data_IF_156383051091
#
_entry.id   IF_156383051091
#
_cell.length_a   1.000
_cell.length_b   1.000
_cell.length_c   1.000
_cell.angle_alpha   90.00
_cell.angle_beta   90.00
_cell.angle_gamma   90.00
#
_symmetry.space_group_name_H-M   'P 1'
#
loop_
_entity.id
_entity.type
_entity.pdbx_description
1 polymer ?
#
# COMPACT_ATOMS: atom_id res chain seq x y z
N UNK A 1 -10.10 0.99 17.76
CA UNK A 1 -10.13 1.05 15.58
C UNK A 1 -8.33 0.28 15.64
N UNK A 2 -8.23 -0.49 14.70
CA UNK A 2 -6.72 -0.55 14.20
C UNK A 2 -5.82 0.63 14.48
N UNK A 3 -4.44 0.68 14.78
CA UNK A 3 -3.85 2.22 14.60
C UNK A 3 -2.78 2.26 13.25
N UNK A 4 -3.04 3.31 12.45
CA UNK A 4 -2.72 3.70 10.99
C UNK A 4 -1.46 3.41 10.84
N UNK A 5 -0.74 3.97 12.21
CA UNK A 5 0.76 4.34 11.83
C UNK A 5 1.79 3.39 12.87
N UNK A 6 2.75 2.85 11.95
CA UNK A 6 4.08 2.39 12.69
C UNK A 6 4.69 2.87 13.47
N UNK A 7 4.69 4.18 13.85
CA UNK A 7 5.22 4.46 15.03
C UNK A 7 4.64 5.38 16.42
N UNK A 8 5.13 6.06 17.06
CA UNK A 8 3.69 6.60 18.24
C UNK A 8 3.38 5.53 19.41
N UNK A 9 3.63 4.81 19.32
CA UNK A 9 3.04 3.23 19.74
C UNK A 9 3.72 2.54 20.29
N UNK A 10 4.10 1.73 21.68
CA UNK A 10 4.45 0.39 21.88
C UNK A 10 4.12 -0.74 20.74
N UNK A 11 5.16 -1.46 20.08
CA UNK A 11 5.53 -2.47 19.34
C UNK A 11 3.86 -3.37 19.65
N UNK A 12 4.08 -4.08 20.94
CA UNK A 12 2.88 -4.94 21.60
C UNK A 12 1.75 -4.49 21.48
N UNK A 13 1.50 -3.07 21.56
CA UNK A 13 0.34 -2.34 21.81
C UNK A 13 -0.01 -1.98 20.21
N UNK A 14 0.65 -1.47 19.35
CA UNK A 14 0.31 -1.66 17.82
C UNK A 14 -0.51 -3.27 17.50
N UNK A 15 0.60 -4.48 17.34
CA UNK A 15 0.40 -5.76 16.82
C UNK A 15 -0.73 -6.07 17.40
N UNK A 16 -0.93 -6.28 18.99
CA UNK A 16 -2.24 -6.79 19.60
C UNK A 16 -3.53 -6.13 19.01
N UNK A 17 -3.40 -4.45 19.02
CA UNK A 17 -5.03 -3.73 18.72
C UNK A 17 -5.26 -3.90 17.30
N UNK A 18 -4.01 -4.20 16.49
CA UNK A 18 -4.28 -4.27 14.77
C UNK A 18 -4.81 -5.41 14.67
N UNK A 19 -4.58 -6.50 15.08
CA UNK A 19 -4.89 -8.28 14.76
C UNK A 19 -6.23 -8.31 15.54
N UNK A 20 -6.70 -8.11 16.95
CA UNK A 20 -7.34 -8.73 17.79
C UNK A 20 -8.81 -7.37 16.97
N UNK A 21 -8.93 -6.45 16.72
CA UNK A 21 -10.00 -5.66 16.05
C UNK A 21 -9.89 -5.76 15.19
N UNK A 22 -9.34 -6.30 14.40
CA UNK A 22 -9.34 -6.63 12.87
C UNK A 22 -10.03 -8.08 12.14
N UNK A 23 -9.54 -8.84 13.44
CA UNK A 23 -10.55 -10.53 13.81
C UNK A 23 -12.42 -9.95 13.87
N UNK A 24 -12.21 -8.83 15.61
CA UNK A 24 -13.69 -9.04 15.66
C UNK A 24 -14.29 -7.91 14.58
N UNK A 25 -13.76 -7.11 13.90
CA UNK A 25 -14.85 -6.36 13.01
C UNK A 25 -15.03 -7.44 11.75
N UNK A 26 -14.09 -7.90 11.30
CA UNK A 26 -14.51 -8.98 10.11
C UNK A 26 -15.81 -10.09 10.63
N UNK A 27 -15.65 -10.76 11.43
CA UNK A 27 -16.43 -11.90 12.59
C UNK A 27 -18.31 -10.71 12.39
N UNK A 28 -17.83 -9.49 13.06
CA UNK A 28 -18.95 -8.82 12.75
C UNK A 28 -19.49 -8.45 12.05
N UNK A 29 -18.94 -8.50 10.43
CA UNK A 29 -19.66 -7.76 9.35
C UNK A 29 -20.32 -9.47 8.47
N UNK A 30 -19.33 -10.64 8.88
CA UNK A 30 -19.69 -11.83 8.30
C UNK A 30 -20.85 -12.49 9.07
N UNK A 31 -21.24 -12.29 10.70
CA UNK A 31 -22.55 -12.95 11.25
C UNK A 31 -23.76 -12.52 10.48
N UNK A 32 -23.88 -11.06 10.36
CA UNK A 32 -25.21 -11.14 9.91
C UNK A 32 -25.39 -10.67 8.46
N UNK A 33 -24.67 -11.18 7.67
CA UNK A 33 -24.60 -11.50 5.87
C UNK A 33 -24.00 -9.97 5.41
N UNK A 34 -22.95 -9.16 5.84
CA UNK A 34 -22.61 -8.48 4.86
C UNK A 34 -22.27 -8.82 3.65
N UNK A 35 -22.32 -7.98 2.47
CA UNK A 35 -22.09 -8.19 1.10
C UNK A 35 -20.48 -8.15 0.45
N UNK A 36 -20.06 -7.43 1.31
CA UNK A 36 -18.45 -7.10 0.98
C UNK A 36 -17.90 -6.46 2.14
N UNK A 37 -16.79 -6.87 2.14
CA UNK A 37 -15.81 -6.28 3.22
C UNK A 37 -14.23 -5.71 2.52
N UNK A 38 -14.18 -4.50 2.56
CA UNK A 38 -13.11 -3.70 2.18
C UNK A 38 -12.16 -3.01 3.49
N UNK A 39 -11.28 -4.15 4.06
CA UNK A 39 -9.89 -3.73 4.65
C UNK A 39 -9.20 -3.05 4.49
N UNK A 40 -8.68 -2.19 5.38
CA UNK A 40 -7.65 -0.88 5.15
C UNK A 40 -6.15 -1.27 5.26
N UNK A 41 -5.87 -2.51 4.42
CA UNK A 41 -4.47 -2.72 4.38
C UNK A 41 -3.27 -1.39 4.68
N UNK A 42 -2.22 -1.89 4.10
CA UNK A 42 -1.02 -1.20 4.26
C UNK A 42 0.22 -1.90 3.38
N UNK A 43 0.73 -0.88 1.94
CA UNK A 43 1.84 -1.36 1.48
C UNK A 43 2.87 -1.99 2.88
N UNK A 44 3.16 -1.75 3.80
CA UNK A 44 4.39 -2.43 5.01
C UNK A 44 3.65 -3.76 4.91
N UNK A 45 2.33 -4.40 4.47
CA UNK A 45 2.30 -5.51 4.51
C UNK A 45 3.35 -6.82 3.91
N UNK A 46 4.00 -5.94 2.69
CA UNK A 46 4.54 -6.57 1.57
C UNK A 46 5.90 -7.10 2.48
N UNK A 47 6.25 -5.94 3.50
CA UNK A 47 7.54 -6.70 4.19
C UNK A 47 8.80 -5.64 3.75
N UNK A 48 8.88 -5.84 2.45
CA UNK A 48 9.56 -4.64 1.73
C UNK A 48 10.25 -3.13 2.23
N UNK A 49 9.75 -2.48 2.68
CA UNK A 49 9.62 -1.61 3.47
C UNK A 49 10.47 -1.46 5.10
N UNK A 50 10.36 -2.77 5.83
CA UNK A 50 10.67 -2.38 6.49
C UNK A 50 12.18 -3.55 6.82
N UNK A 51 12.94 -4.18 6.01
CA UNK A 51 14.39 -4.40 4.95
C UNK A 51 15.35 -3.61 4.67
N UNK A 52 16.32 -3.69 4.28
CA UNK A 52 17.50 -3.36 4.32
C UNK A 52 17.38 -4.00 2.39
N UNK A 53 16.61 -5.15 2.52
CA UNK A 53 16.87 -5.22 1.03
C UNK A 53 15.92 -4.94 -0.06
N UNK A 54 16.52 -5.04 -1.45
CA UNK A 54 14.89 -4.45 -2.30
C UNK A 54 14.22 -5.25 -2.52
N UNK A 55 13.15 -5.54 -3.17
CA UNK A 55 11.90 -5.95 -3.94
C UNK A 55 13.07 -6.90 -5.19
N UNK A 56 12.19 -8.44 -5.55
CA UNK A 56 12.87 -8.92 -6.64
C UNK A 56 13.16 -7.87 -8.40
N UNK A 57 12.10 -7.29 -8.22
CA UNK A 57 12.13 -6.25 -9.69
C UNK A 57 11.29 -4.78 -9.13
N UNK A 58 11.00 -3.80 -10.15
CA UNK A 58 10.70 -2.60 -9.84
C UNK A 58 9.52 -2.71 -11.55
N UNK A 59 8.91 -2.04 -11.38
CA UNK A 59 7.65 -2.08 -10.15
C UNK A 59 7.16 -3.18 -9.64
N UNK A 60 7.05 -3.56 -8.66
CA UNK A 60 6.71 -4.83 -7.48
C UNK A 60 5.01 -5.05 -7.67
N UNK A 61 4.38 -6.19 -7.72
CA UNK A 61 2.95 -6.63 -7.61
C UNK A 61 2.85 -6.75 -5.90
N UNK A 62 1.81 -7.09 -6.01
CA UNK A 62 0.92 -7.58 -4.64
C UNK A 62 1.44 -9.17 -4.20
N UNK A 63 2.22 -9.93 -4.91
CA UNK A 63 2.66 -11.24 -5.13
C UNK A 63 4.19 -10.76 -4.05
N UNK A 64 4.75 -9.57 -4.32
CA UNK A 64 5.82 -9.73 -3.56
C UNK A 64 5.35 -9.47 -1.91
N UNK A 65 6.19 -10.36 -1.36
CA UNK A 65 5.87 -10.55 -0.50
C UNK A 65 7.87 -10.83 0.48
N UNK A 66 8.28 -10.41 1.86
CA UNK A 66 8.97 -10.79 2.59
C UNK A 66 8.62 -10.87 3.89
N UNK A 67 9.12 -11.71 4.89
CA UNK A 67 8.94 -11.88 6.23
C UNK A 67 9.42 -10.31 6.82
N UNK A 68 8.67 -9.87 7.25
CA UNK A 68 8.90 -8.26 8.53
C UNK A 68 9.02 -8.82 10.02
N UNK A 69 9.92 -8.85 10.57
CA UNK A 69 9.82 -8.44 12.06
C UNK A 69 8.99 -7.23 12.55
N UNK A 70 8.79 -5.92 11.87
CA UNK A 70 8.16 -4.94 12.18
C UNK A 70 6.62 -5.13 12.89
N UNK A 71 6.45 -4.91 13.64
CA UNK A 71 4.87 -5.53 14.71
C UNK A 71 4.01 -4.52 13.58
N UNK A 72 4.12 -3.43 12.65
CA UNK A 72 2.61 -2.79 12.33
C UNK A 72 2.44 -3.32 10.90
N UNK A 73 3.71 -3.90 10.49
CA UNK A 73 4.07 -4.04 8.90
C UNK A 73 2.54 -5.95 9.18
N UNK A 74 3.80 -6.53 10.22
CA UNK A 74 3.68 -7.81 10.59
C UNK A 74 1.33 -7.70 11.01
N UNK A 75 1.56 -7.48 11.77
CA UNK A 75 -0.03 -6.85 11.85
C UNK A 75 -0.75 -6.66 10.32
N UNK A 76 -0.76 -5.64 9.88
CA UNK A 76 -1.14 -5.58 8.77
C UNK A 76 -1.42 -6.60 8.13
N UNK A 77 -0.56 -7.30 7.75
CA UNK A 77 -0.60 -8.67 6.87
C UNK A 77 -1.26 -9.99 7.54
N UNK A 78 -1.05 -9.84 9.15
CA UNK A 78 -2.12 -10.98 9.60
C UNK A 78 -3.49 -10.20 9.76
N UNK A 79 -3.57 -9.00 9.31
CA UNK A 79 -5.70 -8.65 9.17
C UNK A 79 -5.54 -9.20 7.77
N UNK A 80 -4.85 -9.27 6.77
CA UNK A 80 -4.89 -9.93 5.65
C UNK A 80 -5.07 -11.81 5.44
N UNK A 81 -4.63 -12.20 6.29
CA UNK A 81 -4.73 -13.45 6.56
C UNK A 81 -5.96 -13.73 7.42
N UNK A 82 -6.27 -12.58 8.23
CA UNK A 82 -7.69 -12.86 8.80
C UNK A 82 -8.81 -12.77 7.64
N UNK A 83 -8.55 -11.92 7.29
CA UNK A 83 -8.97 -11.70 5.86
C UNK A 83 -9.37 -13.27 5.07
N UNK A 84 -8.62 -14.09 4.59
CA UNK A 84 -7.92 -15.16 3.87
C UNK A 84 -9.27 -16.06 4.16
N UNK A 85 -9.00 -15.88 6.12
CA UNK A 85 -10.34 -17.22 6.62
C UNK A 85 -11.42 -16.64 6.60
N UNK A 86 -11.87 -15.30 6.62
CA UNK A 86 -13.36 -14.75 6.80
C UNK A 86 -14.10 -15.15 5.62
N UNK A 87 -13.29 -14.74 4.30
CA UNK A 87 -13.77 -15.16 3.23
C UNK A 87 -14.41 -16.67 2.85
N UNK A 88 -13.08 -17.84 3.07
CA UNK A 88 -13.87 -18.81 3.39
C UNK A 88 -14.64 -19.38 3.98
N UNK A 89 -14.98 -18.02 5.51
CA UNK A 89 -16.15 -18.74 6.32
C UNK A 89 -17.29 -18.24 6.08
N UNK A 90 -17.38 -17.35 5.48
CA UNK A 90 -18.12 -16.36 5.23
C UNK A 90 -18.49 -15.93 3.29
N UNK A 91 -18.79 -17.12 2.53
CA UNK A 91 -18.80 -17.34 1.12
C UNK A 91 -19.79 -16.21 0.48
N UNK A 92 -20.69 -15.49 1.07
CA UNK A 92 -21.63 -14.41 0.62
C UNK A 92 -20.94 -13.09 1.33
N UNK A 93 -19.70 -12.90 1.33
CA UNK A 93 -19.11 -11.65 2.00
C UNK A 93 -17.60 -11.68 1.39
N UNK A 94 -17.16 -11.30 -0.02
CA UNK A 94 -15.78 -11.04 -0.14
C UNK A 94 -15.22 -10.31 0.29
N UNK A 95 -14.15 -10.32 0.09
CA UNK A 95 -12.94 -9.20 1.00
C UNK A 95 -12.16 -8.79 -0.05
N UNK A 96 -11.85 -7.38 0.28
CA UNK A 96 -10.71 -6.77 -0.45
C UNK A 96 -10.24 -5.93 0.32
N UNK A 97 -8.60 -6.35 0.43
CA UNK A 97 -7.67 -5.69 1.09
C UNK A 97 -7.08 -4.77 0.63
N UNK A 98 -7.00 -3.31 0.64
CA UNK A 98 -6.11 -2.55 -0.04
C UNK A 98 -5.19 -2.11 0.49
N UNK A 99 -4.09 -2.71 -0.03
CA UNK A 99 -2.48 -1.95 0.91
C UNK A 99 -1.91 -0.76 0.22
N UNK A 100 -2.53 0.06 0.84
CA UNK A 100 -2.50 1.96 0.84
C UNK A 100 -1.15 2.40 0.87
N UNK A 101 -0.78 3.31 -0.25
CA UNK A 101 0.51 3.90 -0.03
C UNK A 101 0.19 4.83 1.37
N UNK A 102 1.54 5.84 1.10
CA UNK A 102 1.63 6.46 2.29
C UNK A 102 0.60 7.74 1.88
N UNK A 103 -0.58 7.89 2.47
CA UNK A 103 -1.81 8.73 2.32
C UNK A 103 -1.36 10.25 2.78
N UNK A 104 -1.25 11.35 1.51
CA UNK A 104 -1.75 12.58 1.83
C UNK A 104 -2.23 13.02 1.33
N UNK A 105 -2.55 14.17 2.07
CA UNK A 105 -4.06 15.28 1.69
C UNK A 105 -3.61 16.78 0.66
N UNK A 106 -4.66 17.20 0.05
CA UNK A 106 -4.31 18.18 -0.46
C UNK A 106 -3.55 19.58 0.09
N UNK A 107 -4.13 19.82 1.66
CA UNK A 107 -3.10 20.70 2.58
C UNK A 107 -1.76 19.96 2.62
N UNK A 108 -1.44 18.69 2.98
CA UNK A 108 -0.18 18.33 3.30
C UNK A 108 0.31 17.42 1.91
N UNK A 109 0.47 18.62 0.60
CA UNK A 109 1.31 18.11 -0.31
C UNK A 109 2.82 19.47 -0.21
N UNK A 110 2.94 20.17 0.77
CA UNK A 110 3.95 20.62 1.36
C UNK A 110 5.39 19.69 2.03
N UNK A 111 4.26 18.52 2.55
CA UNK A 111 5.26 17.52 3.25
C UNK A 111 6.19 16.76 1.73
N UNK A 112 5.22 16.49 0.63
CA UNK A 112 6.20 15.73 -0.52
C UNK A 112 7.55 16.23 -0.77
N UNK A 113 7.25 18.09 -0.97
CA UNK A 113 8.37 19.00 -1.12
C UNK A 113 9.25 18.89 -0.40
N UNK A 114 9.10 18.57 1.34
CA UNK A 114 10.21 18.28 2.27
C UNK A 114 10.70 17.25 2.44
N UNK A 115 9.87 16.51 1.80
CA UNK A 115 10.67 14.97 1.24
C UNK A 115 12.16 14.86 0.09
N UNK A 116 11.27 15.78 -1.22
CA UNK A 116 11.78 16.23 -2.42
C UNK A 116 13.44 16.93 -1.71
N UNK A 117 13.36 18.07 -0.71
CA UNK A 117 14.66 18.37 -0.49
C UNK A 117 15.54 18.24 0.48
N UNK A 118 14.87 16.68 1.23
CA UNK A 118 16.19 16.07 1.55
C UNK A 118 16.31 14.46 0.66
N UNK A 119 16.34 14.61 -0.83
CA UNK A 119 16.42 14.06 -1.50
C UNK A 119 18.51 13.30 -1.55
N UNK A 120 18.47 12.14 -1.53
CA UNK A 120 17.67 10.91 -1.66
C UNK A 120 16.92 10.61 -0.79
N UNK A 121 17.24 10.75 0.90
CA UNK A 121 16.94 10.16 1.93
C UNK A 121 15.35 10.26 2.36
N UNK A 122 15.43 11.51 1.75
CA UNK A 122 14.08 11.91 2.15
C UNK A 122 12.75 11.14 1.35
N UNK A 123 11.74 10.44 1.97
CA UNK A 123 11.11 9.13 1.52
C UNK A 123 11.52 7.92 0.96
N UNK A 124 12.98 8.39 0.88
CA UNK A 124 13.27 6.53 -0.11
C UNK A 124 13.04 5.71 1.25
N UNK A 125 12.30 5.54 2.08
CA UNK A 125 12.06 4.14 2.57
C UNK A 125 10.55 3.61 2.13
N UNK A 126 9.67 4.20 1.27
CA UNK A 126 8.77 3.92 0.37
C UNK A 126 8.90 4.13 -1.22
N UNK A 127 10.42 4.13 -1.36
CA UNK A 127 10.53 4.39 -3.14
C UNK A 127 9.96 5.44 -3.56
N UNK A 128 10.06 6.57 -2.59
CA UNK A 128 9.18 7.98 -2.58
C UNK A 128 7.82 8.35 -3.32
N UNK A 129 7.30 7.00 -2.86
CA UNK A 129 5.71 6.84 -3.49
C UNK A 129 4.95 7.24 -2.47
N UNK A 130 3.63 7.87 -2.65
CA UNK A 130 2.56 8.41 -1.83
C UNK A 130 1.22 7.81 -2.68
N UNK A 131 0.17 8.38 -2.20
CA UNK A 131 -1.25 8.54 -2.29
C UNK A 131 -2.03 9.48 -2.13
N UNK A 132 -2.76 9.77 -3.09
CA UNK A 132 -3.41 11.37 -2.49
C UNK A 132 -5.08 10.76 -1.85
N UNK A 133 -5.02 10.96 -1.09
CA UNK A 133 -6.45 10.69 0.01
C UNK A 133 -7.75 10.53 -1.15
N UNK A 134 -7.77 11.50 -1.59
CA UNK A 134 -9.49 11.42 -2.79
C UNK A 134 -9.15 9.99 -3.62
N UNK A 135 -8.17 9.92 -3.71
CA UNK A 135 -7.36 8.73 -4.71
C UNK A 135 -8.21 6.91 -3.90
N UNK A 136 -7.31 7.26 -2.58
CA UNK A 136 -7.89 6.31 -1.34
C UNK A 136 -9.34 6.15 -1.31
N UNK A 137 -10.20 7.29 -1.64
CA UNK A 137 -11.40 7.23 -1.13
C UNK A 137 -12.47 6.43 -2.66
N UNK A 138 -12.01 6.66 -3.76
CA UNK A 138 -12.31 6.27 -4.73
C UNK A 138 -11.70 4.74 -4.99
N UNK A 139 -10.51 4.32 -4.26
CA UNK A 139 -10.52 3.17 -4.42
C UNK A 139 -11.21 2.61 -3.74
N UNK A 140 -11.75 2.37 -2.57
CA UNK A 140 -12.81 2.46 -1.79
C UNK A 140 -13.82 1.74 -2.36
N UNK A 141 -14.24 3.18 -2.84
CA UNK A 141 -15.43 2.77 -3.78
C UNK A 141 -15.47 2.05 -4.77
N UNK A 142 -14.10 2.04 -5.77
CA UNK A 142 -14.37 0.87 -6.38
C UNK A 142 -14.27 -0.53 -6.16
N UNK A 143 -13.49 -0.61 -4.93
CA UNK A 143 -13.67 -1.94 -4.16
C UNK A 143 -14.98 -2.89 -3.60
N UNK A 144 -16.06 -1.74 -3.15
CA UNK A 144 -17.38 -1.53 -3.07
C UNK A 144 -18.13 -2.10 -3.84
N UNK A 145 -17.97 -1.28 -4.95
CA UNK A 145 -19.06 -1.09 -6.20
C UNK A 145 -18.52 -2.12 -6.99
N UNK A 146 -17.46 -3.23 -6.91
CA UNK A 146 -17.22 -3.90 -7.47
C UNK A 146 -17.33 -5.46 -7.28
N UNK A 147 -16.91 -6.10 -8.55
CA UNK A 147 -17.31 -7.65 -8.67
C UNK A 147 -15.93 -8.27 -8.15
N UNK A 148 -16.33 -8.98 -7.08
CA UNK A 148 -14.75 -9.85 -6.49
C UNK A 148 -15.41 -10.97 -5.85
N UNK A 149 -15.18 -11.92 -6.00
CA UNK A 149 -15.51 -13.62 -4.63
C UNK A 149 -13.93 -13.48 -4.29
N UNK A 150 -14.27 -14.20 -3.20
CA UNK A 150 -13.15 -15.04 -2.22
C UNK A 150 -12.98 -13.45 -1.02
N UNK A 151 -10.60 -13.50 -1.28
CA UNK A 151 -10.45 -12.45 -0.79
C UNK A 151 -9.42 -12.34 -1.90
N UNK A 152 -9.22 -10.92 -2.37
CA UNK A 152 -8.49 -10.21 -3.36
C UNK A 152 -7.57 -9.02 -2.78
N UNK A 153 -6.23 -9.39 -2.52
CA UNK A 153 -5.41 -7.85 -2.24
C UNK A 153 -4.91 -7.02 -3.32
N UNK A 154 -4.79 -5.82 -3.16
CA UNK A 154 -4.90 -4.98 -4.24
C UNK A 154 -3.72 -3.94 -3.90
N UNK A 155 -2.49 -3.50 -4.18
CA UNK A 155 -2.00 -2.42 -4.11
C UNK A 155 -2.37 -0.72 -5.17
N UNK A 156 -2.93 0.01 -4.06
CA UNK A 156 -2.97 1.57 -4.55
C UNK A 156 -1.83 2.39 -4.15
N UNK A 157 -1.27 3.22 -4.83
CA UNK A 157 -0.47 3.97 -5.21
C UNK A 157 -0.90 4.83 -6.02
N UNK A 158 -0.35 6.40 -5.61
CA UNK A 158 -0.12 7.57 -7.15
C UNK A 158 0.53 6.87 -8.17
N UNK A 159 0.32 7.51 -9.47
CA UNK A 159 0.81 6.90 -10.41
C UNK A 159 2.34 7.37 -10.71
N UNK A 160 2.79 7.95 -9.90
CA UNK A 160 4.44 8.80 -9.95
C UNK A 160 4.78 9.40 -8.57
N UNK A 161 6.23 9.01 -8.71
CA UNK A 161 6.74 8.97 -7.33
C UNK A 161 6.84 11.24 -6.81
N UNK A 162 7.14 11.18 -5.93
CA UNK A 162 7.23 12.56 -5.50
C UNK A 162 8.67 13.00 -5.82
N UNK A 163 8.99 13.08 -6.34
CA UNK A 163 11.08 13.52 -6.92
C UNK A 163 10.79 14.37 -8.15
N UNK A 164 11.24 15.11 -8.08
CA UNK A 164 12.29 16.11 -10.02
C UNK A 164 12.81 15.29 -10.33
N UNK A 165 13.58 14.10 -9.58
CA UNK A 165 14.57 13.34 -10.76
C UNK A 165 14.15 11.82 -10.93
N UNK A 166 14.66 11.71 -11.97
CA UNK A 166 14.06 10.41 -12.54
C UNK A 166 14.30 9.09 -11.82
N UNK A 167 13.40 7.97 -11.50
CA UNK A 167 13.39 7.03 -10.87
C UNK A 167 14.89 6.23 -10.72
N UNK A 168 15.31 5.93 -11.82
CA UNK A 168 16.75 5.35 -12.17
C UNK A 168 18.05 5.93 -11.51
N UNK A 169 17.80 7.59 -11.78
CA UNK A 169 18.55 8.30 -10.87
C UNK A 169 18.45 8.06 -9.50
N UNK A 170 17.55 8.54 -9.07
CA UNK A 170 17.39 8.36 -7.78
C UNK A 170 17.64 6.82 -6.84
N UNK A 171 17.76 5.89 -7.61
CA UNK A 171 17.53 4.44 -6.92
C UNK A 171 19.05 4.02 -7.05
N UNK A 172 20.08 4.93 -7.96
CA UNK A 172 21.35 4.67 -7.79
C UNK A 172 21.79 5.82 -6.83
N UNK A 173 20.93 6.68 -6.28
CA UNK A 173 21.81 7.61 -5.97
C UNK A 173 21.74 6.87 -4.33
N UNK A 174 20.29 6.21 -4.13
CA UNK A 174 20.03 5.73 -2.64
C UNK A 174 20.70 4.54 -2.23
N UNK A 175 20.62 4.02 -3.62
CA UNK A 175 20.63 2.24 -3.20
C UNK A 175 21.94 1.48 -4.07
N UNK A 176 22.43 2.67 -4.90
CA UNK A 176 23.52 1.99 -5.87
C UNK A 176 23.20 1.43 -7.05
N UNK A 177 24.54 1.28 -7.76
CA UNK A 177 24.10 0.63 -9.46
C UNK A 177 22.91 -0.65 -9.67
N UNK A 178 23.52 -1.34 -8.86
CA UNK A 178 23.08 -2.88 -8.70
C UNK A 178 20.96 -2.54 -8.64
N UNK A 179 20.60 -1.88 -7.74
CA UNK A 179 19.38 -1.00 -7.37
C UNK A 179 18.86 -1.06 -9.40
N UNK A 180 19.45 -0.20 -10.03
CA UNK A 180 19.00 -0.25 -11.30
C UNK A 180 18.63 -1.44 -12.20
N UNK A 181 19.26 -2.26 -11.55
CA UNK A 181 18.88 -4.07 -12.66
C UNK A 181 17.81 -4.59 -12.27
N UNK A 182 17.37 -3.94 -11.44
CA UNK A 182 15.76 -4.12 -10.98
C UNK A 182 14.49 -3.87 -11.14
N UNK A 183 14.86 -2.64 -12.01
CA UNK A 183 14.07 -1.66 -12.84
C UNK A 183 13.90 -2.06 -14.36
N UNK A 184 12.06 -2.78 -13.99
CA UNK A 184 11.62 -3.23 -15.76
C UNK A 184 12.43 -2.27 -16.84
N UNK A 185 12.70 -2.79 -17.81
CA UNK A 185 12.87 -2.18 -19.17
C UNK A 185 11.33 -1.12 -19.72
N UNK A 186 11.56 -0.11 -20.09
CA UNK A 186 10.78 0.68 -20.05
C UNK A 186 10.00 1.29 -19.30
N UNK A 187 10.19 1.34 -17.89
CA UNK A 187 9.17 1.67 -16.98
C UNK A 187 9.92 3.27 -16.74
N UNK A 188 8.98 3.84 -16.87
CA UNK A 188 9.00 5.44 -16.97
C UNK A 188 8.96 6.39 -15.75
N UNK A 189 10.51 7.31 -16.37
CA UNK A 189 11.11 7.98 -15.72
C UNK A 189 10.62 8.16 -14.27
N UNK A 190 9.58 8.83 -13.91
CA UNK A 190 8.94 9.15 -13.11
C UNK A 190 7.30 8.43 -12.38
N UNK A 191 7.32 6.70 -12.88
CA UNK A 191 6.19 6.39 -13.02
C UNK A 191 6.68 5.48 -10.77
N UNK A 192 5.72 5.66 -10.31
CA UNK A 192 5.63 4.71 -9.36
C UNK A 192 6.10 3.28 -9.11
N UNK A 193 6.67 2.74 -8.34
CA UNK A 193 7.33 1.18 -7.95
C UNK A 193 6.21 0.44 -7.57
N UNK A 194 5.04 0.85 -7.27
CA UNK A 194 4.33 -0.01 -6.44
C UNK A 194 3.12 -0.42 -7.88
N UNK A 195 3.22 -1.46 -8.69
CA UNK A 195 2.17 -1.45 -9.62
C UNK A 195 0.69 -1.78 -9.81
N UNK A 196 -0.13 -1.24 -9.52
CA UNK A 196 -1.32 -0.82 -9.57
C UNK A 196 -2.21 -1.26 -10.44
N UNK A 197 -1.86 -2.77 -11.15
CA UNK A 197 -2.11 -3.11 -12.70
C UNK A 197 -3.18 -3.92 -11.85
N UNK A 198 -3.14 -4.50 -11.13
CA UNK A 198 -4.29 -5.72 -11.17
C UNK A 198 -5.64 -5.13 -10.46
N UNK A 199 -5.50 -3.71 -9.57
CA UNK A 199 -6.67 -2.92 -9.45
C UNK A 199 -7.32 -2.49 -10.33
N UNK A 200 -6.83 -2.04 -11.29
CA UNK A 200 -7.15 -1.43 -12.60
C UNK A 200 -7.48 -2.64 -13.51
N UNK A 201 -7.01 -3.81 -13.55
CA UNK A 201 -8.02 -5.12 -14.68
C UNK A 201 -9.33 -5.49 -13.77
N UNK A 202 -9.33 -5.69 -12.53
CA UNK A 202 -10.14 -6.12 -11.57
C UNK A 202 -11.23 -5.14 -11.50
N UNK A 203 -10.58 -4.01 -10.80
CA UNK A 203 -12.19 -3.29 -10.60
C UNK A 203 -11.67 -2.00 -11.25
N UNK A 204 -11.69 -1.56 -12.64
CA UNK A 204 -10.86 -0.59 -13.24
C UNK A 204 -10.91 0.43 -12.95
N UNK A 205 -10.08 0.35 -11.61
CA UNK A 205 -9.89 1.69 -10.93
C UNK A 205 -8.38 1.98 -11.37
N UNK A 206 -8.25 3.39 -11.30
CA UNK A 206 -7.04 3.97 -11.25
C UNK A 206 -6.63 5.53 -10.32
N UNK A 207 -5.64 5.78 -9.81
CA UNK A 207 -5.20 7.39 -9.33
C UNK A 207 -5.32 8.20 -10.06
N UNK A 208 -5.87 9.13 -9.79
CA UNK A 208 -6.38 10.60 -10.93
C UNK A 208 -5.17 11.79 -10.24
N UNK A 209 -4.75 11.51 -9.06
CA UNK A 209 -4.44 13.05 -8.42
C UNK A 209 -2.81 12.99 -7.99
N UNK A 210 -2.09 13.44 -8.76
CA UNK A 210 -0.44 14.28 -9.01
C UNK A 210 -0.52 15.30 -8.25
N UNK A 211 0.73 15.16 -7.35
CA UNK A 211 1.22 16.70 -6.96
C UNK A 211 1.81 17.30 -8.01
N UNK A 212 1.91 16.83 -8.96
CA UNK A 212 2.87 17.57 -9.94
C UNK A 212 1.83 18.36 -10.94
N UNK A 213 0.51 18.08 -10.56
CA UNK A 213 -0.88 18.93 -11.36
C UNK A 213 -1.10 19.96 -10.35
N UNK A 214 -0.77 20.39 -8.62
CA UNK A 214 -0.95 21.45 -8.09
C UNK A 214 0.24 22.24 -7.64
N UNK A 215 0.97 22.81 -9.11
CA UNK A 215 2.12 23.36 -9.29
C UNK A 215 1.46 24.66 -9.62
#
# INVERSE_FOLDING_TARGET
>A
AANPSPGGNPRQQVFNNNVQSTYNVFQAAGDPGVKCFVYASSEMATGWLTTSELPPHFPFDETARVDSPNAYALSKYMGEVIGDAMARRYTGMPVVSLRINNVITPDTYHWLKERRDQYPQGGSTNFWSYIDVRDVATAFRAAIEGDTTGHEVFLIAAADTCLDTPLQEAMTARYGAEAVAKIAPGHEPFASVFDCGKIKRVLGWTAKHSWREER
#
